data_IF_658848699729
#
_entry.id   IF_658848699729
#
_cell.length_a   1.000
_cell.length_b   1.000
_cell.length_c   1.000
_cell.angle_alpha   90.00
_cell.angle_beta   90.00
_cell.angle_gamma   90.00
#
_symmetry.space_group_name_H-M   'P 1'
#
loop_
_entity.id
_entity.type
_entity.pdbx_description
1 polymer ?
#
# COMPACT_ATOMS: atom_id res chain seq x y z
N UNK A 1 -21.28 -51.24 -34.88
CA UNK A 1 -20.42 -52.28 -33.59
C UNK A 1 -20.25 -51.64 -33.08
N UNK A 2 -20.93 -51.47 -31.77
CA UNK A 2 -20.81 -51.86 -30.56
C UNK A 2 -19.48 -51.99 -29.91
N UNK A 3 -19.16 -51.12 -28.67
CA UNK A 3 -20.31 -50.93 -27.26
C UNK A 3 -19.10 -50.56 -26.32
N UNK A 4 -20.07 -49.25 -25.77
CA UNK A 4 -19.46 -48.46 -24.21
C UNK A 4 -19.61 -49.77 -23.04
N UNK A 5 -19.67 -49.61 -21.66
CA UNK A 5 -18.59 -48.95 -21.52
C UNK A 5 -18.11 -49.82 -19.85
N UNK A 6 -16.95 -49.23 -19.65
CA UNK A 6 -16.63 -49.75 -17.52
C UNK A 6 -16.50 -48.83 -16.72
N UNK A 7 -17.65 -49.18 -16.48
CA UNK A 7 -17.65 -48.51 -14.75
C UNK A 7 -16.57 -48.69 -13.95
N UNK A 8 -16.36 -48.25 -12.84
CA UNK A 8 -14.89 -48.85 -11.43
C UNK A 8 -15.86 -47.41 -10.62
N UNK A 9 -16.75 -48.38 -9.86
CA UNK A 9 -16.87 -47.95 -8.68
C UNK A 9 -15.75 -48.17 -7.50
N UNK A 10 -15.11 -46.79 -6.59
CA UNK A 10 -14.98 -47.82 -5.81
C UNK A 10 -15.03 -47.04 -4.33
N UNK A 11 -15.84 -47.91 -3.27
CA UNK A 11 -16.06 -47.60 -2.14
C UNK A 11 -15.79 -46.61 -0.81
N UNK A 12 -16.74 -46.10 -0.26
CA UNK A 12 -17.14 -45.82 0.72
C UNK A 12 -16.13 -45.88 2.01
N UNK A 13 -15.42 -45.96 2.22
CA UNK A 13 -14.63 -46.04 3.97
C UNK A 13 -15.30 -44.65 5.12
N UNK A 14 -15.89 -44.91 5.71
CA UNK A 14 -16.27 -43.99 7.16
C UNK A 14 -15.38 -44.67 8.29
N UNK A 15 -14.41 -43.77 8.86
CA UNK A 15 -14.46 -44.24 10.26
C UNK A 15 -13.97 -42.61 10.87
N UNK A 16 -14.88 -42.60 12.16
CA UNK A 16 -14.50 -41.48 12.72
C UNK A 16 -13.26 -42.17 14.01
N UNK A 17 -12.70 -41.81 15.06
CA UNK A 17 -12.91 -41.46 16.13
C UNK A 17 -12.74 -39.88 16.50
N UNK A 18 -13.47 -39.36 17.66
CA UNK A 18 -13.34 -39.01 19.16
C UNK A 18 -11.94 -38.37 19.85
N UNK A 19 -11.98 -37.15 20.22
CA UNK A 19 -11.35 -36.57 21.00
C UNK A 19 -10.18 -36.55 21.29
N UNK A 20 -9.64 -35.18 21.83
CA UNK A 20 -8.89 -34.41 22.65
C UNK A 20 -9.76 -33.41 22.98
N UNK A 21 -9.90 -32.82 23.98
CA UNK A 21 -9.93 -31.56 25.11
C UNK A 21 -9.54 -30.70 26.01
N UNK A 22 -9.08 -29.80 25.57
CA UNK A 22 -8.27 -28.92 26.34
C UNK A 22 -9.18 -27.95 27.03
N UNK A 23 -9.11 -27.77 28.15
CA UNK A 23 -9.93 -26.55 28.89
C UNK A 23 -9.20 -25.24 28.80
N UNK A 24 -10.21 -23.64 28.36
CA UNK A 24 -9.28 -22.77 28.73
C UNK A 24 -8.93 -22.13 29.76
N UNK A 25 -7.99 -21.61 30.56
CA UNK A 25 -7.68 -20.87 31.49
C UNK A 25 -8.39 -19.52 32.07
N UNK A 26 -8.52 -20.05 33.01
CA UNK A 26 -9.89 -19.21 34.19
C UNK A 26 -8.74 -18.51 34.85
N UNK A 27 -9.00 -17.34 34.62
CA UNK A 27 -8.56 -15.86 35.39
C UNK A 27 -9.19 -15.64 36.28
N UNK A 28 -9.16 -15.58 37.63
CA UNK A 28 -10.14 -15.96 38.71
C UNK A 28 -9.47 -13.87 38.87
N UNK A 29 -11.04 -13.34 39.30
CA UNK A 29 -10.69 -12.47 40.30
C UNK A 29 -9.41 -10.97 40.92
N UNK A 30 -9.95 -10.07 40.77
CA UNK A 30 -9.68 -8.93 42.02
C UNK A 30 -10.65 -7.91 42.09
N UNK A 31 -11.72 -8.36 42.52
CA UNK A 31 -12.98 -6.94 42.49
C UNK A 31 -12.14 -6.17 44.19
N UNK A 32 -12.13 -4.79 43.42
CA UNK A 32 -12.15 -4.11 44.82
C UNK A 32 -12.91 -2.60 44.81
N UNK A 33 -14.03 -2.87 45.15
CA UNK A 33 -14.69 -1.80 45.15
C UNK A 33 -14.30 -0.66 46.75
N UNK A 34 -13.94 0.59 45.41
CA UNK A 34 -14.19 1.64 46.63
C UNK A 34 -15.47 2.72 45.86
N UNK A 35 -16.29 2.44 46.62
CA UNK A 35 -17.41 3.51 46.44
C UNK A 35 -16.91 4.97 47.22
N UNK A 36 -17.35 6.27 46.57
CA UNK A 36 -17.64 7.19 47.46
C UNK A 36 -16.54 8.49 47.49
N UNK A 37 -17.73 9.88 48.00
CA UNK A 37 -16.99 10.88 48.20
C UNK A 37 -16.47 12.05 47.76
N UNK A 38 -16.99 13.31 47.53
CA UNK A 38 -16.92 14.62 47.18
C UNK A 38 -16.14 15.29 48.03
N UNK A 39 -15.33 16.15 47.38
CA UNK A 39 -15.18 17.64 47.82
C UNK A 39 -14.91 17.64 49.12
N UNK A 40 -13.40 18.40 49.32
CA UNK A 40 -13.07 18.69 50.31
C UNK A 40 -12.01 20.21 50.34
N UNK A 41 -11.76 21.36 49.99
CA UNK A 41 -11.01 22.02 49.40
C UNK A 41 -10.29 22.88 51.01
N UNK A 42 -9.17 23.11 51.59
CA UNK A 42 -8.27 24.41 51.24
C UNK A 42 -6.84 23.98 52.48
N UNK A 43 -6.04 24.89 51.81
CA UNK A 43 -4.80 25.43 52.89
C UNK A 43 -3.62 24.56 53.18
N UNK A 44 -3.09 24.25 52.48
CA UNK A 44 -1.37 24.86 52.70
C UNK A 44 -0.36 24.71 54.02
N UNK A 45 0.50 24.10 53.64
CA UNK A 45 1.91 24.27 54.44
C UNK A 45 3.44 23.55 53.38
N UNK A 46 3.80 24.69 52.81
CA UNK A 46 5.05 24.16 52.16
C UNK A 46 6.35 24.70 53.27
N UNK A 47 7.68 24.32 53.18
CA UNK A 47 8.51 23.38 52.51
C UNK A 47 9.67 22.52 52.91
N UNK A 48 10.03 21.60 52.64
CA UNK A 48 11.40 21.25 52.75
C UNK A 48 12.22 20.50 51.43
N UNK A 49 13.02 21.36 50.48
CA UNK A 49 13.69 20.77 49.90
C UNK A 49 14.09 19.42 49.56
N UNK A 50 13.66 18.50 48.78
CA UNK A 50 14.81 17.51 48.48
C UNK A 50 15.26 17.97 46.76
N UNK A 51 16.40 18.29 46.81
CA UNK A 51 17.31 18.33 45.77
C UNK A 51 17.34 16.87 44.88
N UNK A 52 17.04 16.83 44.03
CA UNK A 52 17.40 15.84 42.81
C UNK A 52 15.66 15.02 42.20
N UNK A 53 15.75 15.83 41.36
CA UNK A 53 15.88 15.81 39.71
C UNK A 53 15.71 16.35 38.77
N UNK A 54 16.67 16.77 38.08
CA UNK A 54 16.95 17.44 36.91
C UNK A 54 15.20 17.67 36.18
N UNK A 55 14.68 18.97 36.40
CA UNK A 55 13.70 19.34 35.89
C UNK A 55 13.62 18.92 34.56
N UNK A 56 12.73 18.45 34.05
CA UNK A 56 12.02 17.73 32.83
C UNK A 56 11.63 19.46 32.07
N UNK A 57 12.25 19.54 31.42
CA UNK A 57 11.89 21.16 30.86
C UNK A 57 10.50 20.97 30.54
N UNK A 58 9.58 21.36 30.98
CA UNK A 58 8.29 22.19 31.22
C UNK A 58 8.26 22.49 29.77
N UNK A 59 8.18 22.49 29.06
CA UNK A 59 7.87 22.97 27.50
C UNK A 59 7.33 24.27 27.64
N UNK A 60 7.23 25.39 28.72
CA UNK A 60 6.55 26.58 28.33
C UNK A 60 5.85 26.42 27.05
N UNK A 61 4.52 27.14 27.15
CA UNK A 61 3.96 27.04 26.21
C UNK A 61 3.52 26.03 24.86
N UNK A 62 3.11 25.30 24.79
CA UNK A 62 2.37 24.65 23.63
C UNK A 62 1.99 26.31 22.56
N UNK A 63 2.66 26.28 21.56
CA UNK A 63 2.16 26.80 20.59
C UNK A 63 1.29 25.95 20.19
N UNK A 64 -0.08 26.59 20.68
CA UNK A 64 -1.31 26.08 20.64
C UNK A 64 -1.51 24.92 19.47
N UNK A 65 -1.79 23.69 20.00
CA UNK A 65 -2.38 22.78 18.69
C UNK A 65 -3.58 23.41 18.52
N UNK A 66 -3.57 23.85 17.21
CA UNK A 66 -4.97 24.63 17.21
C UNK A 66 -5.06 23.53 16.08
N UNK A 67 -6.31 22.46 16.81
CA UNK A 67 -7.03 21.43 15.70
C UNK A 67 -7.73 21.99 14.56
N UNK A 68 -7.78 23.00 14.21
CA UNK A 68 -8.42 23.88 13.15
C UNK A 68 -7.71 23.93 12.51
N UNK A 69 -5.97 24.28 11.91
CA UNK A 69 -4.91 24.29 11.32
C UNK A 69 -4.83 23.04 10.84
N UNK A 70 -5.20 21.99 11.59
CA UNK A 70 -4.76 20.63 10.91
C UNK A 70 -5.87 20.06 9.87
N UNK A 71 -7.55 20.50 10.05
CA UNK A 71 -8.26 20.34 9.79
C UNK A 71 -8.42 21.07 8.09
N UNK A 72 -7.94 22.35 8.24
CA UNK A 72 -7.62 23.18 7.14
C UNK A 72 -6.70 22.41 6.17
N UNK A 73 -5.36 22.13 6.82
CA UNK A 73 -4.67 21.37 6.25
C UNK A 73 -4.70 20.44 5.63
N UNK A 74 -5.28 18.85 5.63
CA UNK A 74 -6.03 18.01 5.62
C UNK A 74 -6.94 18.32 4.34
N UNK A 75 -8.33 19.04 4.66
CA UNK A 75 -8.78 19.71 3.19
C UNK A 75 -8.18 20.40 2.19
N UNK A 76 -7.21 20.63 2.81
CA UNK A 76 -5.92 21.65 1.68
C UNK A 76 -5.26 20.17 0.56
N UNK A 77 -5.26 19.15 1.32
CA UNK A 77 -4.09 17.80 0.81
C UNK A 77 -5.53 17.36 -0.16
N UNK A 78 -6.40 17.03 0.75
CA UNK A 78 -7.81 16.21 0.20
C UNK A 78 -8.23 16.98 -0.77
N UNK A 79 -8.33 18.20 -1.16
CA UNK A 79 -8.57 18.96 -2.72
C UNK A 79 -7.66 18.71 -3.56
N UNK A 80 -6.50 18.97 -3.17
CA UNK A 80 -5.47 18.86 -3.72
C UNK A 80 -5.35 17.45 -4.94
N UNK A 81 -5.42 16.39 -4.16
CA UNK A 81 -5.51 15.25 -3.95
C UNK A 81 -6.76 14.80 -5.31
N UNK A 82 -7.99 15.40 -4.98
CA UNK A 82 -9.21 14.82 -5.86
C UNK A 82 -8.95 15.82 -7.17
N UNK A 83 -8.68 17.26 -6.94
CA UNK A 83 -7.59 17.35 -8.45
C UNK A 83 -6.92 16.93 -9.21
N UNK A 84 -5.79 16.18 -8.81
CA UNK A 84 -4.91 15.41 -8.85
C UNK A 84 -5.51 13.94 -9.41
N UNK A 85 -6.19 13.33 -8.94
CA UNK A 85 -6.86 12.17 -9.17
C UNK A 85 -8.12 12.00 -10.73
N UNK A 86 -8.61 13.36 -10.27
CA UNK A 86 -9.76 13.88 -11.79
C UNK A 86 -8.86 13.75 -12.80
N UNK A 87 -7.83 14.59 -13.02
CA UNK A 87 -7.42 15.02 -14.27
C UNK A 87 -6.16 13.43 -14.61
N UNK A 88 -5.60 12.57 -14.15
CA UNK A 88 -5.29 11.73 -13.93
C UNK A 88 -6.04 10.43 -14.50
N UNK A 89 -7.52 10.26 -14.39
CA UNK A 89 -8.62 9.65 -14.82
C UNK A 89 -8.93 9.62 -16.55
N UNK A 90 -8.46 10.46 -17.34
CA UNK A 90 -8.34 10.86 -18.77
C UNK A 90 -7.29 9.66 -19.05
N UNK A 91 -5.77 9.49 -18.28
CA UNK A 91 -4.58 9.32 -18.49
C UNK A 91 -5.06 7.57 -18.38
N UNK A 92 -5.50 7.29 -17.60
CA UNK A 92 -6.26 5.71 -17.01
C UNK A 92 -6.77 5.51 -17.87
N UNK A 93 -7.59 6.19 -18.48
CA UNK A 93 -8.71 5.75 -19.38
C UNK A 93 -8.25 5.17 -20.39
N UNK A 94 -7.06 5.74 -21.22
CA UNK A 94 -6.12 5.63 -22.29
C UNK A 94 -5.59 4.09 -22.16
N UNK A 95 -4.76 4.21 -20.77
CA UNK A 95 -3.95 2.94 -20.94
C UNK A 95 -5.14 1.72 -20.99
N UNK A 96 -6.18 1.63 -20.25
CA UNK A 96 -7.24 0.87 -20.01
C UNK A 96 -8.04 0.31 -21.36
N UNK A 97 -7.96 1.42 -22.61
CA UNK A 97 -8.18 1.39 -23.55
C UNK A 97 -7.37 0.83 -24.88
N UNK A 98 -5.85 0.92 -24.73
CA UNK A 98 -4.84 -0.26 -25.17
C UNK A 98 -5.09 -1.47 -25.50
N UNK A 99 -5.04 -1.86 -26.92
CA UNK A 99 -4.87 -3.13 -26.62
C UNK A 99 -4.16 -3.97 -27.82
N UNK A 100 -2.75 -3.07 -27.82
CA UNK A 100 -1.55 -3.57 -28.83
C UNK A 100 -0.30 -2.64 -27.88
N UNK A 101 0.29 -3.68 -27.50
CA UNK A 101 2.00 -3.32 -26.77
C UNK A 101 2.20 -1.97 -27.06
N UNK A 102 1.98 -1.34 -28.34
CA UNK A 102 2.72 -0.45 -28.81
C UNK A 102 1.84 1.05 -28.06
N UNK A 103 -0.01 0.98 -28.26
CA UNK A 103 -0.74 1.59 -27.60
C UNK A 103 -0.25 2.06 -26.61
N UNK A 104 -0.32 0.35 -25.82
CA UNK A 104 0.07 0.65 -24.43
C UNK A 104 1.58 1.27 -23.44
N UNK A 105 2.43 1.41 -24.71
CA UNK A 105 3.58 2.10 -24.27
C UNK A 105 3.35 3.68 -24.69
N UNK A 106 2.78 3.93 -25.13
CA UNK A 106 2.35 5.52 -25.82
C UNK A 106 1.47 6.09 -24.44
N UNK A 107 0.57 5.30 -24.22
CA UNK A 107 -0.56 5.72 -22.95
C UNK A 107 0.22 5.76 -21.51
N UNK A 108 1.07 4.73 -22.11
CA UNK A 108 2.05 4.63 -20.56
C UNK A 108 3.34 5.96 -20.55
N UNK A 109 3.48 6.10 -21.53
CA UNK A 109 4.28 7.16 -21.52
C UNK A 109 3.87 8.43 -21.08
N UNK A 110 2.36 8.84 -21.65
CA UNK A 110 1.95 9.85 -21.42
C UNK A 110 1.64 10.25 -19.69
N UNK A 111 0.87 8.85 -19.71
CA UNK A 111 1.08 8.95 -17.78
C UNK A 111 2.25 8.96 -17.16
N UNK A 112 2.98 8.92 -17.71
CA UNK A 112 4.76 8.81 -16.89
C UNK A 112 4.91 10.32 -17.05
N UNK A 113 4.83 10.83 -17.94
CA UNK A 113 5.05 12.36 -18.65
C UNK A 113 4.34 13.14 -17.54
N UNK A 114 3.34 12.82 -17.34
CA UNK A 114 2.24 13.60 -16.51
C UNK A 114 2.78 13.46 -14.65
N UNK A 115 2.64 11.96 -14.47
CA UNK A 115 3.54 11.72 -12.93
C UNK A 115 4.86 12.69 -13.06
N UNK A 116 6.04 12.90 -13.73
CA UNK A 116 6.67 13.72 -13.82
C UNK A 116 6.53 14.94 -14.24
N UNK A 117 5.42 15.54 -14.85
CA UNK A 117 5.17 16.91 -14.59
C UNK A 117 4.60 17.08 -13.28
N UNK A 118 3.86 16.58 -12.76
CA UNK A 118 3.13 16.67 -11.48
C UNK A 118 3.97 17.03 -10.67
N UNK A 119 4.30 18.48 -9.96
CA UNK A 119 5.02 18.71 -8.91
C UNK A 119 6.36 19.35 -9.20
N UNK A 120 6.90 20.04 -8.08
CA UNK A 120 8.40 20.24 -7.84
C UNK A 120 9.26 19.50 -8.24
N UNK A 121 10.44 19.50 -8.88
CA UNK A 121 11.71 19.09 -9.49
C UNK A 121 11.98 18.07 -8.07
N UNK A 122 12.44 16.30 -8.46
CA UNK A 122 12.73 15.61 -6.83
C UNK A 122 14.38 16.19 -6.36
N UNK A 123 14.49 16.84 -5.49
CA UNK A 123 15.56 17.74 -4.95
C UNK A 123 16.96 16.72 -5.16
N UNK A 124 18.01 16.37 -5.39
CA UNK A 124 18.90 15.73 -5.25
C UNK A 124 19.67 15.40 -3.96
N UNK A 125 20.16 13.73 -4.01
CA UNK A 125 20.11 12.67 -3.14
C UNK A 125 21.02 13.81 -1.95
N UNK A 126 22.02 14.40 -2.39
CA UNK A 126 22.53 14.86 -1.23
C UNK A 126 22.26 16.17 -0.18
N UNK A 127 20.80 16.49 -0.69
CA UNK A 127 20.01 17.48 -0.02
C UNK A 127 18.88 17.35 1.03
N UNK A 128 18.80 15.34 0.70
CA UNK A 128 17.74 14.62 0.87
C UNK A 128 18.34 14.44 2.81
N UNK A 129 18.82 15.34 3.54
CA UNK A 129 19.06 15.36 4.74
C UNK A 129 17.15 15.54 5.84
N UNK A 130 16.36 16.45 5.31
CA UNK A 130 15.01 15.97 5.43
C UNK A 130 14.16 14.88 5.62
N UNK A 131 13.62 14.16 6.43
CA UNK A 131 12.84 12.65 6.75
C UNK A 131 11.66 13.68 6.62
N UNK A 132 10.98 14.84 5.60
CA UNK A 132 9.61 15.77 5.43
C UNK A 132 9.96 16.15 3.69
N UNK A 133 10.33 15.62 2.87
CA UNK A 133 9.95 15.47 1.42
C UNK A 133 8.75 15.13 0.83
N UNK A 134 7.26 15.71 1.42
CA UNK A 134 6.02 15.67 0.95
C UNK A 134 6.30 15.65 -0.73
N UNK A 135 6.40 14.45 -1.19
CA UNK A 135 6.88 13.96 -2.67
C UNK A 135 5.26 14.99 -3.36
N UNK A 136 5.91 15.43 -4.86
CA UNK A 136 4.86 16.05 -5.78
C UNK A 136 3.47 15.43 -5.82
N UNK A 137 3.01 14.31 -5.54
CA UNK A 137 2.26 13.83 -5.05
C UNK A 137 1.77 13.97 -3.85
N UNK A 138 0.27 14.73 -3.77
CA UNK A 138 -0.43 14.71 -2.80
C UNK A 138 -0.51 13.44 -1.90
N UNK A 139 -0.39 13.78 -0.43
CA UNK A 139 -1.44 12.68 0.25
C UNK A 139 -2.96 12.43 0.31
N UNK A 140 -3.10 11.28 -0.03
CA UNK A 140 -4.48 10.80 -0.63
C UNK A 140 -4.69 10.50 -2.12
N UNK A 141 -3.72 10.82 -3.10
CA UNK A 141 -3.51 10.23 -4.61
C UNK A 141 -3.55 8.56 -4.50
N UNK A 142 -4.43 8.35 -5.68
CA UNK A 142 -5.29 7.13 -5.69
C UNK A 142 -3.52 6.04 -5.78
N UNK A 143 -2.68 6.15 -5.61
CA UNK A 143 -1.48 5.47 -6.57
C UNK A 143 -1.98 4.13 -6.21
N UNK A 144 -2.58 3.56 -5.49
CA UNK A 144 -2.29 1.74 -5.34
C UNK A 144 -3.67 1.57 -6.73
N UNK A 145 -4.61 2.24 -6.56
CA UNK A 145 -5.97 2.02 -7.79
C UNK A 145 -4.92 2.51 -9.04
N UNK A 146 -4.14 3.83 -9.51
CA UNK A 146 -3.40 3.50 -10.14
C UNK A 146 -2.57 2.58 -10.61
N UNK A 147 -1.85 1.79 -10.02
CA UNK A 147 -0.97 0.87 -10.40
C UNK A 147 -1.74 -0.29 -10.71
N UNK A 148 -3.07 -0.80 -9.71
CA UNK A 148 -3.83 -2.02 -9.91
C UNK A 148 -4.01 -1.78 -11.70
N UNK A 149 -5.12 -0.59 -11.70
CA UNK A 149 -5.53 -0.41 -13.15
C UNK A 149 -4.86 -0.33 -14.56
N UNK A 150 -2.99 0.19 -14.40
CA UNK A 150 -2.14 -0.34 -15.22
C UNK A 150 -2.09 -1.78 -15.22
N UNK A 151 -1.83 -2.42 -14.17
CA UNK A 151 -1.30 -3.74 -14.24
C UNK A 151 -2.75 -4.67 -14.68
N UNK A 152 -3.79 -4.11 -14.41
CA UNK A 152 -4.75 -5.05 -15.07
C UNK A 152 -4.79 -4.65 -16.55
N UNK A 153 -4.48 -3.80 -17.16
CA UNK A 153 -4.17 -3.41 -18.53
C UNK A 153 -3.48 -4.31 -18.99
N UNK A 154 -1.89 -4.10 -18.38
CA UNK A 154 -1.12 -4.86 -18.89
C UNK A 154 -1.08 -6.23 -18.90
N UNK A 155 -2.01 -7.03 -17.87
CA UNK A 155 -2.30 -8.21 -17.80
C UNK A 155 -3.50 -8.91 -19.23
N UNK A 156 -4.18 -7.82 -19.37
CA UNK A 156 -5.51 -7.54 -20.98
C UNK A 156 -4.59 -8.05 -22.06
N UNK A 157 -3.21 -7.43 -22.33
CA UNK A 157 -2.47 -7.80 -23.88
C UNK A 157 -2.39 -9.26 -23.93
N UNK A 158 -2.15 -9.07 -25.33
CA UNK A 158 -1.71 -10.41 -25.84
C UNK A 158 -0.35 -10.95 -25.27
N UNK A 159 -0.36 -12.14 -24.91
CA UNK A 159 0.91 -12.89 -24.42
C UNK A 159 1.57 -13.27 -25.31
N UNK A 160 3.05 -13.23 -25.32
CA UNK A 160 3.99 -13.57 -25.98
C UNK A 160 4.43 -14.79 -24.83
N UNK A 161 4.76 -16.06 -25.89
CA UNK A 161 5.23 -17.32 -24.81
C UNK A 161 6.85 -17.42 -24.80
N UNK A 162 7.17 -17.93 -23.64
CA UNK A 162 9.03 -17.42 -23.73
C UNK A 162 9.45 -18.78 -23.22
N UNK A 163 10.32 -19.23 -24.05
CA UNK A 163 11.16 -20.65 -23.00
C UNK A 163 11.85 -20.69 -22.40
N UNK A 164 12.31 -21.20 -21.18
CA UNK A 164 13.39 -21.36 -20.21
C UNK A 164 14.35 -20.87 -20.68
N UNK A 165 15.72 -20.17 -20.76
CA UNK A 165 17.02 -20.09 -21.24
C UNK A 165 16.57 -18.71 -22.27
N UNK A 166 15.57 -18.67 -23.05
CA UNK A 166 15.62 -17.45 -23.75
C UNK A 166 15.44 -16.44 -23.15
N UNK A 167 16.78 -15.44 -23.91
CA UNK A 167 16.67 -13.70 -23.29
C UNK A 167 16.24 -13.03 -24.45
N UNK A 168 15.30 -12.38 -23.75
CA UNK A 168 14.49 -11.28 -24.28
C UNK A 168 15.11 -9.73 -24.20
N UNK A 169 15.27 -8.76 -24.70
CA UNK A 169 16.15 -7.59 -24.43
C UNK A 169 14.81 -7.01 -23.78
N UNK A 170 15.07 -6.55 -22.33
CA UNK A 170 13.66 -5.58 -22.20
C UNK A 170 12.55 -6.60 -20.86
N UNK A 171 12.57 -8.08 -20.94
CA UNK A 171 12.23 -8.78 -20.34
C UNK A 171 12.84 -9.72 -19.09
N UNK A 172 12.43 -9.73 -18.42
CA UNK A 172 13.00 -10.84 -17.32
C UNK A 172 13.07 -12.27 -17.62
N UNK A 173 14.41 -12.56 -17.69
CA UNK A 173 14.56 -13.99 -17.82
C UNK A 173 13.38 -15.01 -17.64
N UNK A 174 13.37 -15.87 -18.12
CA UNK A 174 12.18 -16.94 -17.83
C UNK A 174 13.37 -18.39 -17.52
N UNK A 175 12.98 -18.26 -15.86
CA UNK A 175 13.35 -19.34 -15.29
C UNK A 175 12.24 -20.60 -15.07
N UNK A 176 12.86 -21.79 -15.39
CA UNK A 176 12.14 -22.80 -15.38
C UNK A 176 11.67 -23.07 -14.02
N UNK A 177 10.78 -23.15 -13.51
CA UNK A 177 10.06 -23.09 -12.23
C UNK A 177 9.02 -24.93 -12.31
N UNK A 178 9.32 -25.90 -11.26
CA UNK A 178 8.31 -27.04 -11.11
C UNK A 178 6.51 -26.81 -11.62
N UNK A 179 6.43 -25.77 -11.42
CA UNK A 179 5.09 -24.92 -12.00
C UNK A 179 4.73 -25.04 -12.84
N UNK A 180 5.49 -24.25 -13.84
CA UNK A 180 5.50 -23.31 -15.06
C UNK A 180 5.42 -24.47 -16.38
N UNK A 181 6.50 -25.36 -16.21
CA UNK A 181 7.37 -26.39 -17.41
C UNK A 181 8.39 -25.78 -18.23
N UNK A 182 8.91 -24.91 -17.73
CA UNK A 182 9.95 -23.82 -18.35
C UNK A 182 9.25 -23.02 -19.52
N UNK A 183 7.94 -22.22 -19.62
CA UNK A 183 7.21 -21.74 -20.48
C UNK A 183 6.56 -20.27 -19.42
N UNK A 184 7.19 -19.48 -19.92
CA UNK A 184 6.91 -17.91 -19.09
C UNK A 184 5.69 -17.14 -20.38
N UNK A 185 4.93 -16.52 -19.68
CA UNK A 185 4.01 -15.66 -20.27
C UNK A 185 4.38 -14.41 -20.03
N UNK A 186 4.51 -13.03 -21.06
CA UNK A 186 4.72 -11.65 -20.49
C UNK A 186 3.88 -11.03 -22.02
N UNK A 187 3.50 -9.41 -21.59
CA UNK A 187 3.15 -8.51 -22.71
C UNK A 187 3.97 -8.29 -23.39
N UNK A 188 5.28 -8.55 -23.48
CA UNK A 188 6.15 -8.03 -24.41
C UNK A 188 6.61 -6.91 -23.93
N UNK A 189 8.57 -6.86 -24.43
CA UNK A 189 9.39 -6.23 -23.81
C UNK A 189 8.82 -4.59 -24.32
N UNK A 190 8.67 -3.83 -24.74
CA UNK A 190 8.05 -2.38 -24.89
C UNK A 190 6.97 -2.60 -23.65
N UNK A 191 5.85 -2.91 -23.50
CA UNK A 191 4.64 -2.87 -22.50
C UNK A 191 4.94 -3.17 -21.11
N UNK A 192 6.03 -4.30 -20.70
CA UNK A 192 6.69 -4.27 -19.29
C UNK A 192 7.77 -3.22 -19.11
N UNK A 193 8.38 -2.31 -20.14
CA UNK A 193 9.64 -1.80 -19.94
C UNK A 193 8.73 -0.21 -19.22
N UNK A 194 7.64 0.11 -19.70
CA UNK A 194 7.11 1.12 -19.91
C UNK A 194 5.93 1.13 -18.83
N UNK A 195 5.77 0.10 -18.46
CA UNK A 195 5.42 -0.24 -17.22
C UNK A 195 6.11 -0.23 -15.61
N UNK A 196 7.25 -0.78 -15.83
CA UNK A 196 8.41 -0.61 -14.99
C UNK A 196 9.45 1.18 -14.74
N UNK A 197 8.85 1.54 -15.82
CA UNK A 197 9.63 2.94 -16.11
C UNK A 197 8.22 3.82 -15.41
N UNK A 198 7.41 3.54 -15.63
CA UNK A 198 6.02 4.32 -14.64
C UNK A 198 6.19 3.95 -13.33
N UNK A 199 6.74 2.78 -12.58
CA UNK A 199 6.55 2.19 -11.46
C UNK A 199 7.83 2.90 -10.83
N UNK A 200 8.72 3.16 -11.51
CA UNK A 200 9.89 3.83 -11.01
C UNK A 200 9.84 5.35 -10.63
N UNK A 201 9.41 5.72 -11.69
CA UNK A 201 9.08 7.24 -11.67
C UNK A 201 8.06 7.77 -10.00
N UNK A 202 7.10 6.65 -10.12
CA UNK A 202 5.77 7.07 -9.08
C UNK A 202 6.36 6.85 -7.75
N UNK A 203 7.51 5.69 -7.91
CA UNK A 203 8.31 5.09 -6.42
C UNK A 203 8.90 6.62 -6.25
N UNK A 204 9.70 7.06 -7.05
CA UNK A 204 10.39 8.18 -6.92
C UNK A 204 9.95 9.39 -6.18
N UNK A 205 8.43 9.77 -6.81
CA UNK A 205 7.58 10.42 -6.53
C UNK A 205 6.81 10.57 -5.06
N UNK A 206 6.32 9.06 -4.80
CA UNK A 206 5.01 9.36 -3.70
C UNK A 206 5.78 7.92 -2.82
N UNK A 207 7.17 8.23 -2.47
CA UNK A 207 8.14 7.12 -1.61
C UNK A 207 6.90 6.66 -0.23
N UNK A 208 6.42 7.52 0.46
CA UNK A 208 5.53 7.29 1.55
C UNK A 208 3.82 6.57 1.09
N UNK A 209 3.57 6.56 -0.01
CA UNK A 209 2.23 5.88 -0.44
C UNK A 209 2.51 4.06 -0.55
N UNK A 210 4.20 4.19 -1.25
CA UNK A 210 4.00 2.78 -1.01
C UNK A 210 4.98 1.68 0.30
N UNK A 211 4.91 2.44 1.61
CA UNK A 211 6.06 1.61 2.59
C UNK A 211 4.97 2.22 3.90
N UNK A 212 3.57 2.35 3.88
CA UNK A 212 2.62 2.08 4.36
C UNK A 212 1.86 0.77 4.82
N UNK A 213 1.89 0.04 5.54
CA UNK A 213 1.11 -1.07 6.08
C UNK A 213 0.44 -0.65 6.70
N UNK A 214 -0.39 0.06 7.27
CA UNK A 214 -1.61 0.79 7.75
C UNK A 214 -2.83 0.93 6.79
N UNK A 215 -3.65 -0.03 7.05
CA UNK A 215 -4.76 -0.42 6.40
C UNK A 215 -5.97 0.54 6.10
N UNK A 216 -7.00 0.64 5.80
CA UNK A 216 -8.11 1.24 5.15
C UNK A 216 -8.40 2.07 6.36
N UNK A 217 -8.37 3.54 6.55
CA UNK A 217 -9.06 4.47 7.19
C UNK A 217 -10.77 3.83 6.96
N UNK A 218 -11.59 3.06 7.83
CA UNK A 218 -12.98 2.81 7.14
C UNK A 218 -13.55 4.30 7.48
N UNK A 219 -14.22 4.33 6.84
CA UNK A 219 -15.27 5.35 7.00
C UNK A 219 -16.65 4.93 7.65
#
# INVERSE_FOLDING_TARGET
QSSNPMLRMYVVHLAAPLLLSLPPPTFIARRSVFLGGAAAAAASSRPTRAIGYDSIPSAASSAAFNPDQLVQARKAREAKAAKQNKAVAPLVARVRASTTPGDFDAAMTDLTLWIIGTGDPIPPPSVLGATTYDGPLPDGFQTRELVSACRTALDALPRYTLRAGTMVQGLPECVETRTNGGVCTSAGPLAESAYKAMLRELKARAPRQYDTPYGPVAF
#
